data_IF_182182965725
#
_entry.id   IF_182182965725
#
_cell.length_a   1.000
_cell.length_b   1.000
_cell.length_c   1.000
_cell.angle_alpha   90.00
_cell.angle_beta   90.00
_cell.angle_gamma   90.00
#
_symmetry.space_group_name_H-M   'P 1'
#
loop_
_entity.id
_entity.type
_entity.pdbx_description
1 polymer ?
#
# COMPACT_ATOMS: atom_id res chain seq x y z
N UNK A 1 77.56 0.94 -9.10
CA UNK A 1 77.90 0.23 -10.23
C UNK A 1 78.15 -1.46 -9.45
N UNK A 2 76.81 -2.14 -9.87
CA UNK A 2 76.65 -3.46 -9.91
C UNK A 2 77.45 -3.92 -10.68
N UNK A 3 78.14 -5.18 -10.53
CA UNK A 3 76.83 -6.50 -10.88
C UNK A 3 76.85 -7.36 -9.72
N UNK A 4 76.14 -8.40 -9.41
CA UNK A 4 75.37 -9.50 -10.33
C UNK A 4 76.34 -10.46 -10.92
N UNK A 5 75.82 -11.48 -10.68
CA UNK A 5 75.14 -12.45 -10.06
C UNK A 5 75.47 -13.36 -9.06
N UNK A 6 75.59 -14.87 -8.43
CA UNK A 6 74.19 -15.49 -8.92
C UNK A 6 74.33 -16.95 -7.62
N UNK A 7 73.31 -17.98 -7.26
CA UNK A 7 72.87 -18.96 -7.79
C UNK A 7 71.61 -19.92 -7.14
N UNK A 8 70.42 -20.28 -7.00
CA UNK A 8 69.21 -21.16 -6.34
C UNK A 8 69.91 -22.14 -6.06
N UNK A 9 69.15 -22.90 -4.93
CA UNK A 9 69.51 -24.13 -4.49
C UNK A 9 68.51 -24.78 -2.83
N UNK A 10 68.14 -25.86 -3.29
CA UNK A 10 67.05 -26.51 -2.06
C UNK A 10 67.97 -26.47 -0.71
N UNK A 11 66.71 -26.60 0.51
CA UNK A 11 66.91 -26.99 1.72
C UNK A 11 65.55 -27.70 2.21
N UNK A 12 65.40 -29.08 2.09
CA UNK A 12 64.44 -29.36 2.82
C UNK A 12 64.45 -30.27 4.69
N UNK A 13 63.61 -29.51 5.01
CA UNK A 13 63.86 -30.08 6.41
C UNK A 13 62.34 -30.65 7.41
N UNK A 14 62.47 -31.85 7.37
CA UNK A 14 60.81 -32.00 7.84
C UNK A 14 61.12 -32.17 9.71
N UNK A 15 60.31 -31.47 10.30
CA UNK A 15 59.52 -31.21 11.25
C UNK A 15 58.29 -32.02 11.83
N UNK A 16 58.46 -33.16 11.70
CA UNK A 16 57.31 -34.13 11.88
C UNK A 16 56.84 -34.08 13.39
N UNK A 17 56.01 -32.88 13.80
CA UNK A 17 55.80 -33.04 15.47
C UNK A 17 54.26 -33.79 15.72
N UNK A 18 54.13 -35.07 15.82
CA UNK A 18 52.57 -35.59 15.87
C UNK A 18 52.48 -35.30 17.76
N UNK A 19 51.13 -33.86 17.78
CA UNK A 19 50.63 -34.04 18.89
C UNK A 19 49.12 -34.66 18.79
N UNK A 20 49.17 -35.35 19.35
CA UNK A 20 48.46 -36.73 19.76
C UNK A 20 46.47 -36.11 19.87
N UNK A 21 45.87 -36.94 19.04
CA UNK A 21 44.23 -37.18 19.14
C UNK A 21 43.58 -37.36 20.33
N UNK A 22 43.36 -36.65 21.30
CA UNK A 22 42.64 -36.53 22.36
C UNK A 22 41.47 -36.66 22.24
N UNK A 23 40.37 -37.59 21.89
CA UNK A 23 39.39 -38.16 21.47
C UNK A 23 38.86 -37.55 22.92
N UNK A 24 38.55 -36.45 23.39
CA UNK A 24 38.12 -35.98 24.02
C UNK A 24 36.86 -34.53 23.74
N UNK A 25 35.63 -35.42 23.74
CA UNK A 25 34.71 -34.43 23.14
C UNK A 25 34.13 -33.62 23.20
N UNK A 26 34.51 -32.49 23.00
CA UNK A 26 34.41 -31.15 23.08
C UNK A 26 33.32 -30.87 22.08
N UNK A 27 32.50 -30.96 22.79
CA UNK A 27 31.35 -30.05 21.79
C UNK A 27 31.88 -28.42 20.89
N UNK A 28 32.33 -28.79 20.57
CA UNK A 28 32.76 -27.47 19.54
C UNK A 28 31.35 -26.40 18.93
N UNK A 29 31.59 -25.50 20.29
CA UNK A 29 30.47 -24.49 20.21
C UNK A 29 30.58 -24.10 18.47
N UNK A 30 29.78 -24.23 17.70
CA UNK A 30 29.68 -23.44 16.45
C UNK A 30 29.70 -22.24 16.89
N UNK A 31 30.77 -21.03 16.22
CA UNK A 31 30.28 -19.66 16.27
C UNK A 31 28.80 -19.32 16.01
N UNK A 32 28.10 -18.65 16.67
CA UNK A 32 26.64 -18.01 15.40
C UNK A 32 27.24 -17.49 13.80
N UNK A 33 28.03 -17.05 13.57
CA UNK A 33 28.60 -16.27 12.44
C UNK A 33 28.45 -17.94 11.60
N UNK A 34 28.66 -18.90 12.13
CA UNK A 34 28.49 -20.31 10.87
C UNK A 34 27.26 -21.01 11.18
N UNK A 35 26.26 -20.47 11.74
CA UNK A 35 24.72 -21.24 11.82
C UNK A 35 24.59 -21.79 10.73
N UNK A 36 24.06 -23.20 10.81
CA UNK A 36 23.65 -23.62 9.73
C UNK A 36 22.29 -23.29 9.03
N UNK A 37 21.64 -23.10 7.59
CA UNK A 37 21.32 -22.37 6.49
C UNK A 37 19.93 -22.69 6.86
N UNK A 38 19.60 -24.31 7.10
CA UNK A 38 18.32 -24.43 7.62
C UNK A 38 17.72 -23.95 8.45
N UNK A 39 18.71 -23.76 9.82
CA UNK A 39 18.22 -23.43 11.14
C UNK A 39 17.72 -21.35 11.18
N UNK A 40 18.85 -21.10 10.14
CA UNK A 40 18.42 -19.86 9.94
C UNK A 40 16.85 -19.18 9.09
N UNK A 41 17.03 -20.78 8.61
CA UNK A 41 15.49 -20.04 7.47
C UNK A 41 14.25 -20.53 8.71
N UNK A 42 14.61 -21.79 9.70
CA UNK A 42 13.55 -21.21 10.88
C UNK A 42 13.37 -20.47 11.41
N UNK A 43 14.53 -19.86 11.64
CA UNK A 43 14.48 -18.91 12.55
C UNK A 43 13.77 -17.50 11.50
N UNK A 44 14.17 -17.53 10.75
CA UNK A 44 13.59 -16.10 9.90
C UNK A 44 12.16 -16.39 9.37
N UNK A 45 11.40 -17.40 9.55
CA UNK A 45 9.73 -17.66 9.61
C UNK A 45 9.03 -17.57 10.88
N UNK A 46 9.71 -17.48 12.51
CA UNK A 46 9.77 -16.94 13.20
C UNK A 46 9.62 -15.33 13.28
N UNK A 47 10.00 -14.70 12.54
CA UNK A 47 10.18 -13.27 12.37
C UNK A 47 9.55 -12.84 11.29
N UNK A 48 7.99 -12.18 11.75
CA UNK A 48 6.98 -11.92 10.94
C UNK A 48 7.18 -10.51 10.21
N UNK A 49 7.87 -9.77 11.64
CA UNK A 49 8.60 -8.50 10.84
C UNK A 49 9.58 -8.20 9.81
N UNK A 50 9.25 -7.36 8.68
CA UNK A 50 10.74 -7.60 7.60
C UNK A 50 12.01 -6.55 8.18
N UNK A 51 11.72 -5.44 8.95
CA UNK A 51 13.02 -4.91 9.70
C UNK A 51 13.54 -5.87 10.69
N UNK A 52 13.07 -7.12 11.20
CA UNK A 52 13.92 -8.13 12.10
C UNK A 52 14.70 -9.20 10.86
N UNK A 53 13.94 -9.23 10.07
CA UNK A 53 14.35 -10.03 9.05
C UNK A 53 15.43 -9.48 8.02
N UNK A 54 15.65 -8.44 7.85
CA UNK A 54 16.63 -7.21 7.59
C UNK A 54 18.05 -7.33 8.59
N UNK A 55 17.60 -6.87 10.06
CA UNK A 55 18.66 -6.82 10.99
C UNK A 55 19.49 -8.34 10.94
N UNK A 56 18.12 -9.75 10.92
CA UNK A 56 19.28 -10.78 10.68
C UNK A 56 20.14 -11.32 9.23
N UNK A 57 19.94 -10.34 8.08
CA UNK A 57 20.40 -10.27 6.87
C UNK A 57 21.44 -9.33 7.28
N UNK A 58 21.48 -8.36 8.02
CA UNK A 58 23.04 -7.73 8.39
C UNK A 58 24.04 -7.80 9.21
N UNK A 59 23.82 -9.01 9.79
CA UNK A 59 24.56 -9.58 10.90
C UNK A 59 26.02 -9.97 10.60
N UNK A 60 26.21 -10.69 9.85
CA UNK A 60 27.17 -11.35 8.77
C UNK A 60 27.27 -11.37 7.18
N UNK A 61 28.12 -11.85 6.46
CA UNK A 61 28.30 -12.26 4.90
C UNK A 61 27.76 -13.56 5.16
N UNK A 62 27.88 -14.49 5.59
CA UNK A 62 27.22 -15.52 6.53
C UNK A 62 25.95 -15.48 6.03
N UNK A 63 25.53 -15.03 7.11
CA UNK A 63 23.85 -14.81 7.65
C UNK A 63 22.77 -14.01 6.49
N UNK A 64 24.13 -13.43 5.52
CA UNK A 64 23.20 -12.77 4.50
C UNK A 64 22.86 -13.78 3.29
N UNK A 65 23.80 -14.95 3.24
CA UNK A 65 24.08 -15.81 1.59
C UNK A 65 23.29 -16.67 2.49
N UNK A 66 23.09 -17.35 3.78
CA UNK A 66 22.56 -18.73 4.24
C UNK A 66 20.83 -17.92 4.30
N UNK A 67 20.57 -16.64 4.35
CA UNK A 67 19.08 -16.28 4.02
C UNK A 67 18.32 -16.24 2.44
N UNK A 68 19.10 -16.51 1.64
CA UNK A 68 19.16 -16.69 0.46
C UNK A 68 18.48 -18.10 -0.21
N UNK A 69 17.11 -18.37 -1.14
CA UNK A 69 17.13 -19.70 -1.45
C UNK A 69 15.43 -20.25 -0.41
N UNK A 70 15.40 -19.57 1.18
CA UNK A 70 14.75 -19.99 1.86
C UNK A 70 13.10 -19.60 1.28
N UNK A 71 11.93 -20.21 0.91
CA UNK A 71 11.10 -19.72 0.59
C UNK A 71 10.34 -19.73 2.64
N UNK A 72 10.20 -18.15 2.64
CA UNK A 72 9.53 -17.30 3.96
C UNK A 72 8.58 -17.15 3.37
N UNK A 73 7.11 -17.23 4.35
CA UNK A 73 6.50 -16.71 4.16
C UNK A 73 6.39 -14.78 4.23
N UNK A 74 5.39 -14.13 3.43
CA UNK A 74 5.46 -12.58 3.17
C UNK A 74 6.03 -11.85 4.67
N UNK A 75 6.61 -10.62 4.44
CA UNK A 75 6.39 -10.20 6.02
C UNK A 75 4.91 -9.22 6.17
N UNK A 76 4.71 -9.02 7.21
CA UNK A 76 3.81 -8.30 8.08
C UNK A 76 4.01 -6.94 7.20
N UNK A 77 2.10 -6.20 7.12
CA UNK A 77 2.61 -5.08 6.63
C UNK A 77 3.30 -3.87 7.25
N UNK A 78 3.88 -2.62 6.31
CA UNK A 78 4.01 -1.77 7.22
C UNK A 78 3.30 -0.79 7.00
N UNK A 79 3.29 0.04 7.93
CA UNK A 79 2.55 1.75 7.81
C UNK A 79 3.50 2.85 7.77
N UNK A 80 3.10 3.42 6.42
CA UNK A 80 4.15 4.68 5.95
C UNK A 80 3.31 6.04 6.03
N UNK A 81 4.52 6.42 6.96
CA UNK A 81 3.76 8.05 6.93
C UNK A 81 4.41 8.94 6.20
N UNK A 82 4.27 10.40 6.04
CA UNK A 82 4.71 11.23 5.51
C UNK A 82 6.59 11.22 5.08
N UNK A 83 7.36 11.58 4.27
CA UNK A 83 9.13 11.21 4.56
C UNK A 83 9.24 10.21 4.95
N UNK A 84 8.48 9.14 4.16
CA UNK A 84 9.19 7.73 4.63
C UNK A 84 9.52 7.19 5.50
N UNK A 85 8.69 7.45 6.65
CA UNK A 85 8.95 7.06 7.81
C UNK A 85 7.97 5.83 8.09
N UNK A 86 8.75 4.33 7.88
CA UNK A 86 8.14 3.34 7.97
C UNK A 86 7.82 2.54 9.51
N UNK A 87 6.72 2.23 9.62
CA UNK A 87 6.95 1.22 10.84
C UNK A 87 6.51 -0.25 10.66
N UNK A 88 6.49 -1.19 11.30
CA UNK A 88 6.67 -2.36 11.05
C UNK A 88 4.93 -2.62 11.63
N UNK A 89 4.16 -3.25 11.35
CA UNK A 89 3.07 -4.15 12.13
C UNK A 89 3.55 -5.09 12.79
N UNK A 90 2.51 -5.24 13.90
CA UNK A 90 3.42 -6.65 15.01
C UNK A 90 1.75 -7.45 14.67
N UNK A 91 2.07 -8.47 15.31
CA UNK A 91 1.30 -9.82 15.75
C UNK A 91 0.23 -9.28 16.66
N UNK A 92 0.93 -8.72 17.83
CA UNK A 92 -0.66 -8.22 18.61
C UNK A 92 -1.39 -6.58 18.45
N UNK A 93 -1.38 -6.73 16.81
CA UNK A 93 -1.80 -5.56 15.95
C UNK A 93 -1.57 -4.05 16.53
N UNK A 94 -0.13 -3.87 17.80
CA UNK A 94 0.73 -3.05 17.52
C UNK A 94 1.73 -2.15 17.23
N UNK A 95 1.90 -1.17 16.41
CA UNK A 95 2.93 -0.53 15.29
C UNK A 95 3.92 -0.46 16.10
N UNK A 96 5.40 -1.24 15.51
CA UNK A 96 6.50 -0.80 16.50
C UNK A 96 7.77 -0.70 15.65
N UNK A 97 8.73 0.22 16.19
CA UNK A 97 9.98 0.89 15.23
C UNK A 97 9.42 1.61 13.99
N UNK A 98 9.61 2.80 14.18
CA UNK A 98 10.09 3.99 13.15
C UNK A 98 11.51 3.41 12.59
N UNK A 99 11.68 3.56 11.07
CA UNK A 99 12.80 3.68 10.14
C UNK A 99 12.67 4.21 9.38
N UNK A 100 13.19 5.92 9.07
CA UNK A 100 13.05 6.26 7.89
C UNK A 100 13.69 5.43 6.99
N UNK A 101 13.35 5.26 5.63
CA UNK A 101 13.56 4.37 4.50
C UNK A 101 14.87 5.18 3.76
N UNK A 102 15.78 4.63 2.88
CA UNK A 102 16.66 5.62 2.50
C UNK A 102 15.91 5.30 1.20
N UNK A 103 15.72 6.70 0.23
CA UNK A 103 15.28 6.73 -0.81
C UNK A 103 15.51 7.66 -2.53
N UNK A 104 15.17 7.17 -3.38
CA UNK A 104 16.14 8.46 -4.94
C UNK A 104 16.12 9.69 -4.20
N UNK A 105 17.25 10.29 -4.28
CA UNK A 105 17.75 11.78 -5.07
C UNK A 105 16.15 12.68 -5.31
N UNK A 106 15.93 12.20 -6.28
CA UNK A 106 14.90 12.05 -7.18
C UNK A 106 13.29 12.79 -5.98
N UNK A 107 13.30 12.02 -4.57
CA UNK A 107 12.22 11.93 -4.01
C UNK A 107 12.56 12.32 -2.91
N UNK A 108 13.51 12.29 -2.28
CA UNK A 108 14.16 12.43 -1.21
C UNK A 108 14.42 13.86 -0.72
N UNK A 109 13.51 14.87 -1.35
CA UNK A 109 13.35 16.23 -0.92
C UNK A 109 12.32 15.97 0.59
N UNK A 110 12.50 17.42 1.09
CA UNK A 110 11.72 17.64 2.52
C UNK A 110 10.61 17.43 2.40
N UNK A 111 9.63 17.62 1.69
CA UNK A 111 8.21 18.44 1.51
C UNK A 111 7.31 16.90 0.43
N UNK A 112 8.15 15.85 0.87
CA UNK A 112 7.57 14.44 -0.02
C UNK A 112 6.51 13.77 0.51
N UNK A 113 5.32 13.49 0.07
CA UNK A 113 4.13 12.65 0.32
C UNK A 113 4.06 11.15 0.10
N UNK A 114 3.36 10.40 0.81
CA UNK A 114 3.15 9.47 -0.05
C UNK A 114 1.72 8.96 0.44
N UNK A 115 1.06 8.75 -1.03
CA UNK A 115 -0.34 8.89 -1.39
C UNK A 115 -1.00 7.82 -2.33
N UNK A 116 -0.59 6.86 -1.60
CA UNK A 116 -0.91 5.25 -2.02
C UNK A 116 0.06 4.10 -1.95
N UNK A 117 -0.34 2.96 -2.00
CA UNK A 117 0.70 1.87 -2.28
C UNK A 117 -0.14 0.78 -3.01
N UNK A 118 1.09 -0.26 -3.68
CA UNK A 118 0.60 -1.36 -4.87
C UNK A 118 1.90 -2.13 -4.66
N UNK A 119 1.65 -3.15 -4.30
CA UNK A 119 2.56 -4.52 -4.02
C UNK A 119 4.15 -3.86 -4.16
N UNK A 120 4.20 -3.42 -2.90
CA UNK A 120 5.77 -2.64 -2.82
C UNK A 120 6.17 -1.51 -3.25
N UNK A 121 5.23 -1.03 -4.30
CA UNK A 121 5.45 0.61 -4.88
C UNK A 121 4.64 1.33 -3.67
N UNK A 122 4.86 2.26 -3.94
CA UNK A 122 4.22 3.77 -3.62
C UNK A 122 4.17 4.82 -4.60
N UNK A 123 2.84 5.13 -4.11
CA UNK A 123 2.77 6.92 -5.21
C UNK A 123 3.34 8.00 -3.99
N UNK A 124 3.98 8.45 -5.15
CA UNK A 124 4.65 9.77 -3.95
C UNK A 124 4.47 11.22 -4.51
N UNK A 125 3.96 12.19 -4.44
CA UNK A 125 3.78 13.37 -4.51
C UNK A 125 4.90 14.42 -4.43
N UNK A 126 5.92 15.09 -4.91
CA UNK A 126 6.23 16.16 -4.89
C UNK A 126 5.71 17.90 -5.33
N UNK A 127 5.65 18.69 -4.58
CA UNK A 127 5.66 20.13 -4.98
C UNK A 127 6.77 20.63 -5.94
N UNK A 128 6.60 21.06 -7.26
CA UNK A 128 7.24 22.14 -7.89
C UNK A 128 7.98 22.95 -6.94
N UNK A 129 9.01 23.60 -7.11
CA UNK A 129 9.25 24.87 -6.36
C UNK A 129 8.90 26.28 -6.93
N UNK A 130 7.95 26.01 -8.20
CA UNK A 130 6.94 27.05 -7.99
C UNK A 130 6.06 27.08 -7.67
N UNK A 131 5.21 26.01 -6.73
CA UNK A 131 4.67 26.17 -5.71
C UNK A 131 3.36 25.90 -6.62
N UNK A 132 3.03 25.51 -8.00
CA UNK A 132 1.81 25.96 -8.19
C UNK A 132 1.48 24.03 -8.79
N UNK A 133 2.50 23.08 -8.71
CA UNK A 133 1.63 21.84 -9.03
C UNK A 133 2.85 20.89 -8.62
N UNK A 134 2.09 19.27 -8.41
CA UNK A 134 2.76 18.28 -8.02
C UNK A 134 3.27 17.32 -8.95
N UNK A 135 4.50 17.12 -8.70
CA UNK A 135 5.45 16.47 -9.27
C UNK A 135 4.55 14.72 -9.46
N UNK A 136 4.67 13.57 -9.57
CA UNK A 136 4.22 12.09 -9.15
C UNK A 136 4.76 11.26 -9.95
N UNK A 137 5.38 10.41 -8.73
CA UNK A 137 6.21 9.21 -9.24
C UNK A 137 5.71 7.85 -8.58
N UNK A 138 5.75 6.92 -9.35
CA UNK A 138 5.81 5.51 -8.73
C UNK A 138 7.18 5.28 -7.81
N UNK A 139 7.54 4.60 -7.01
CA UNK A 139 8.58 4.67 -6.19
C UNK A 139 8.42 3.28 -5.66
N UNK A 140 9.35 2.25 -5.91
CA UNK A 140 9.64 0.80 -5.19
C UNK A 140 10.23 1.31 -4.05
N UNK A 141 9.72 0.52 -2.98
CA UNK A 141 10.71 0.97 -1.48
C UNK A 141 11.51 -0.16 -1.44
N UNK A 142 12.26 -1.11 -2.07
CA UNK A 142 12.98 -1.93 -2.12
C UNK A 142 13.91 -2.46 -3.13
N UNK A 143 12.91 -2.31 -4.50
CA UNK A 143 14.33 -1.85 -6.00
C UNK A 143 14.87 -0.27 -6.10
N UNK A 144 13.97 0.59 -4.83
CA UNK A 144 14.22 1.98 -5.45
C UNK A 144 14.17 2.12 -6.83
N UNK A 145 13.40 1.80 -7.72
CA UNK A 145 13.39 1.31 -9.17
C UNK A 145 12.01 3.09 -9.00
N UNK A 146 11.97 3.85 -10.13
CA UNK A 146 11.01 5.10 -10.11
C UNK A 146 11.11 5.11 -11.74
N UNK A 147 9.38 5.28 -12.13
CA UNK A 147 8.28 5.96 -12.97
C UNK A 147 7.50 7.06 -12.86
N UNK A 148 8.51 7.95 -13.33
CA UNK A 148 7.70 9.19 -13.07
C UNK A 148 6.17 8.96 -14.05
N UNK A 149 5.48 9.75 -13.59
CA UNK A 149 4.06 9.77 -14.38
C UNK A 149 3.95 10.94 -14.74
N UNK A 150 3.53 11.61 -16.25
CA UNK A 150 3.26 12.71 -16.39
C UNK A 150 2.44 13.93 -15.71
N UNK A 151 2.59 15.06 -15.79
CA UNK A 151 2.33 16.22 -15.13
C UNK A 151 0.58 15.81 -15.08
N UNK A 152 -0.59 16.15 -14.05
CA UNK A 152 -2.16 16.17 -14.57
C UNK A 152 -2.37 17.57 -15.49
N UNK A 153 -1.72 17.29 -16.72
CA UNK A 153 -2.40 18.45 -17.89
C UNK A 153 -2.78 17.41 -18.91
N UNK A 154 -3.91 17.22 -18.95
CA UNK A 154 -5.11 16.51 -19.79
C UNK A 154 -5.24 17.44 -21.20
N UNK A 155 -4.67 17.33 -22.38
CA UNK A 155 -5.19 18.30 -23.40
C UNK A 155 -6.77 17.63 -23.76
N UNK A 156 -7.48 16.50 -23.80
CA UNK A 156 -8.60 16.24 -23.79
C UNK A 156 -9.67 15.51 -22.42
N UNK A 157 -10.95 15.86 -22.68
CA UNK A 157 -11.89 15.08 -21.67
C UNK A 157 -13.36 14.67 -23.03
N UNK A 158 -12.75 12.90 -22.76
CA UNK A 158 -13.69 12.36 -23.92
C UNK A 158 -15.51 12.75 -23.81
N UNK A 159 -15.67 13.18 -23.42
CA UNK A 159 -17.60 13.69 -22.63
C UNK A 159 -17.68 15.47 -23.25
N UNK A 160 -16.39 16.14 -23.19
CA UNK A 160 -16.90 16.98 -22.93
C UNK A 160 -16.67 18.11 -24.24
N UNK A 161 -15.73 17.61 -24.68
CA UNK A 161 -14.83 17.98 -25.93
C UNK A 161 -13.87 18.91 -26.00
N UNK A 162 -13.97 19.68 -24.79
CA UNK A 162 -12.90 21.08 -24.43
C UNK A 162 -11.70 20.77 -24.43
N UNK A 163 -11.15 21.81 -24.18
CA UNK A 163 -9.66 22.93 -24.64
C UNK A 163 -8.83 22.07 -23.32
N UNK A 164 -7.88 21.63 -23.63
CA UNK A 164 -6.68 21.44 -22.25
C UNK A 164 -7.28 22.10 -21.18
N UNK A 165 -7.48 21.33 -20.41
CA UNK A 165 -7.84 21.65 -18.73
C UNK A 165 -6.54 21.57 -17.46
N UNK A 166 -6.18 21.96 -16.66
CA UNK A 166 -5.33 21.64 -15.27
C UNK A 166 -6.11 21.47 -14.50
N UNK A 167 -5.72 20.19 -13.75
CA UNK A 167 -6.37 20.22 -12.22
C UNK A 167 -6.10 20.63 -11.34
N UNK A 168 -6.56 20.93 -10.40
CA UNK A 168 -6.81 21.72 -8.33
C UNK A 168 -5.79 20.69 -8.14
N UNK A 169 -4.40 21.14 -8.13
CA UNK A 169 -3.50 21.32 -7.39
C UNK A 169 -2.87 21.59 -6.33
N UNK A 170 -3.97 22.67 -6.02
CA UNK A 170 -3.63 22.96 -5.16
C UNK A 170 -3.66 22.85 -3.53
N UNK A 171 -2.89 23.10 -2.73
CA UNK A 171 -2.19 22.01 -1.26
C UNK A 171 -3.49 22.02 -0.46
N UNK A 172 -4.10 23.38 -0.43
CA UNK A 172 -5.31 23.36 0.63
C UNK A 172 -6.40 22.49 -0.06
N UNK A 173 -6.87 22.15 -1.01
CA UNK A 173 -8.17 21.68 -1.93
C UNK A 173 -7.84 20.07 -2.78
N UNK A 174 -6.34 20.20 -2.83
CA UNK A 174 -6.17 19.00 -4.22
C UNK A 174 -6.26 17.32 -2.88
N UNK A 175 -6.94 16.49 -3.68
CA UNK A 175 -7.11 15.13 -3.00
C UNK A 175 -7.09 14.53 -4.77
N UNK A 176 -6.52 14.98 -5.47
CA UNK A 176 -5.96 15.04 -7.01
C UNK A 176 -5.13 13.80 -7.13
N UNK A 177 -5.22 12.54 -7.79
CA UNK A 177 -4.12 11.49 -7.77
C UNK A 177 -3.86 10.77 -6.13
N UNK A 178 -4.50 11.43 -5.63
CA UNK A 178 -4.42 10.59 -3.69
C UNK A 178 -5.32 9.24 -3.52
N UNK A 179 -5.72 8.95 -4.63
CA UNK A 179 -6.56 7.62 -4.73
C UNK A 179 -5.86 7.13 -6.07
N UNK A 180 -4.74 6.01 -5.86
CA UNK A 180 -4.36 5.11 -7.39
C UNK A 180 -4.41 3.92 -7.18
N UNK A 181 -4.54 3.24 -8.20
CA UNK A 181 -4.60 1.29 -8.13
C UNK A 181 -4.06 1.00 -9.36
N UNK A 182 -2.98 0.09 -9.18
CA UNK A 182 -2.47 -0.55 -9.91
C UNK A 182 -2.97 -1.88 -10.83
N UNK A 183 -2.71 -2.14 -11.97
CA UNK A 183 -3.32 -3.79 -12.55
C UNK A 183 -2.64 -4.60 -12.68
N UNK A 184 -1.06 -4.28 -12.32
CA UNK A 184 0.05 -4.71 -11.98
C UNK A 184 1.12 -3.90 -11.70
N UNK A 185 2.53 -4.00 -10.99
CA UNK A 185 3.76 -4.04 -10.94
C UNK A 185 3.89 -2.87 -12.37
N UNK A 186 4.53 -1.91 -12.34
CA UNK A 186 5.02 -1.83 -13.13
C UNK A 186 6.72 -2.48 -13.30
N UNK A 187 7.14 -2.73 -14.66
CA UNK A 187 7.87 -3.99 -14.76
C UNK A 187 7.52 -5.05 -15.10
N UNK A 188 6.66 -5.63 -14.81
CA UNK A 188 5.95 -6.98 -14.83
C UNK A 188 5.68 -7.25 -16.22
N UNK A 189 5.45 -8.77 -16.62
CA UNK A 189 5.17 -8.88 -17.93
C UNK A 189 3.54 -8.62 -18.99
N UNK A 190 2.60 -8.22 -17.81
CA UNK A 190 1.82 -7.24 -17.96
C UNK A 190 1.90 -5.82 -18.18
N UNK A 191 1.03 -5.53 -18.83
CA UNK A 191 1.05 -3.99 -18.78
C UNK A 191 0.16 -3.30 -18.01
N UNK A 192 1.65 -2.60 -17.17
CA UNK A 192 0.78 -2.07 -15.85
C UNK A 192 -0.31 -0.76 -16.30
N UNK A 193 -1.24 -0.70 -15.88
CA UNK A 193 -2.52 0.73 -15.86
C UNK A 193 -2.29 1.28 -14.23
N UNK A 194 -2.22 2.58 -14.61
CA UNK A 194 -2.01 3.12 -13.48
C UNK A 194 -3.71 4.42 -13.82
N UNK A 195 -4.37 4.09 -12.79
CA UNK A 195 -6.16 4.51 -12.77
C UNK A 195 -5.82 5.12 -11.42
N UNK A 196 -6.87 6.31 -11.19
CA UNK A 196 -6.85 7.17 -10.31
C UNK A 196 -7.67 8.04 -10.65
N UNK A 197 -8.07 9.23 -9.22
CA UNK A 197 -8.94 9.92 -9.44
C UNK A 197 -8.58 12.05 -10.05
N UNK A 198 -9.09 12.46 -10.31
CA UNK A 198 -8.51 13.61 -10.22
C UNK A 198 -9.67 15.31 -10.37
N UNK A 199 -9.51 16.34 -9.95
CA UNK A 199 -10.16 17.07 -9.78
C UNK A 199 -10.01 18.46 -10.33
N UNK A 200 -10.83 19.28 -11.38
CA UNK A 200 -10.31 20.35 -12.17
C UNK A 200 -10.71 21.51 -11.25
N UNK A 201 -9.77 22.77 -11.65
CA UNK A 201 -10.06 24.00 -11.20
C UNK A 201 -10.76 25.08 -12.31
N UNK A 202 -11.60 26.00 -12.32
CA UNK A 202 -11.97 26.05 -10.73
C UNK A 202 -13.09 25.58 -10.64
N UNK A 203 -13.70 25.84 -9.68
CA UNK A 203 -15.14 25.13 -9.10
C UNK A 203 -16.46 25.54 -9.46
N UNK A 204 -17.42 24.96 -9.80
CA UNK A 204 -18.24 23.69 -9.38
C UNK A 204 -17.37 22.99 -10.44
N UNK A 205 -16.83 21.50 -10.57
CA UNK A 205 -16.29 20.65 -11.65
C UNK A 205 -16.65 18.95 -11.21
N UNK A 206 -16.54 18.26 -12.12
CA UNK A 206 -17.04 17.26 -11.52
C UNK A 206 -15.63 16.40 -11.78
N UNK A 207 -15.01 15.05 -10.71
CA UNK A 207 -14.49 14.46 -10.63
C UNK A 207 -13.86 13.89 -12.10
N UNK A 208 -12.51 13.25 -12.93
CA UNK A 208 -12.98 12.36 -13.75
C UNK A 208 -11.92 11.24 -13.34
N UNK A 209 -12.05 10.66 -13.78
CA UNK A 209 -11.25 8.94 -13.84
C UNK A 209 -9.95 8.92 -14.92
N UNK A 210 -8.79 9.18 -14.64
CA UNK A 210 -7.75 9.24 -15.05
C UNK A 210 -6.91 7.49 -15.31
N UNK A 211 -6.91 8.07 -16.71
CA UNK A 211 -5.88 6.60 -16.50
C UNK A 211 -4.49 6.63 -17.37
N UNK A 212 -3.61 5.94 -17.20
CA UNK A 212 -2.10 5.76 -17.87
C UNK A 212 -1.35 4.92 -17.68
N UNK A 213 -0.39 4.78 -18.91
CA UNK A 213 0.16 3.40 -19.24
C UNK A 213 1.63 3.74 -19.32
N UNK A 214 2.81 3.46 -19.15
CA UNK A 214 3.76 3.24 -19.74
C UNK A 214 3.72 3.70 -20.86
N UNK A 215 4.35 4.28 -21.81
CA UNK A 215 4.45 4.96 -22.93
C UNK A 215 3.72 6.15 -23.41
N UNK A 216 3.06 6.50 -22.79
CA UNK A 216 1.67 7.85 -22.85
C UNK A 216 2.46 8.82 -22.27
N UNK A 217 2.47 9.65 -22.88
CA UNK A 217 2.85 11.31 -23.06
C UNK A 217 2.48 12.28 -21.86
N UNK A 218 0.86 11.82 -21.53
CA UNK A 218 -0.28 12.52 -20.93
C UNK A 218 -1.44 11.74 -20.24
N UNK A 219 -1.87 11.75 -19.39
CA UNK A 219 -2.91 11.56 -18.63
C UNK A 219 -4.20 11.08 -19.97
N UNK A 220 -5.48 9.92 -20.20
CA UNK A 220 -6.31 9.77 -20.72
C UNK A 220 -7.80 10.34 -19.40
N UNK A 221 -8.67 10.64 -19.83
CA UNK A 221 -9.62 11.50 -18.52
C UNK A 221 -10.98 11.24 -19.06
N UNK A 222 -11.73 9.90 -18.73
CA UNK A 222 -12.66 10.03 -18.44
C UNK A 222 -13.77 10.98 -17.23
N UNK A 223 -15.28 11.36 -17.87
CA UNK A 223 -15.97 12.43 -17.13
C UNK A 223 -17.40 12.01 -17.59
N UNK A 224 -17.86 12.12 -16.19
CA UNK A 224 -19.26 11.88 -16.68
C UNK A 224 -20.39 12.06 -14.76
N UNK A 225 -21.36 12.41 -14.91
CA UNK A 225 -22.07 12.49 -13.91
C UNK A 225 -22.03 11.10 -13.00
N UNK A 226 -22.08 10.11 -13.31
CA UNK A 226 -21.80 9.07 -12.86
C UNK A 226 -19.79 8.70 -12.10
N UNK A 227 -18.67 9.86 -12.13
CA UNK A 227 -18.00 10.14 -11.50
C UNK A 227 -18.06 10.93 -10.76
N UNK A 228 -19.36 11.45 -10.25
CA UNK A 228 -19.82 12.70 -9.23
C UNK A 228 -19.39 12.44 -7.89
N UNK A 229 -19.27 10.94 -7.16
CA UNK A 229 -19.48 11.02 -6.05
C UNK A 229 -18.74 9.65 -5.59
N UNK A 230 -17.25 9.77 -6.32
CA UNK A 230 -16.35 8.43 -5.80
C UNK A 230 -16.21 7.84 -4.07
N UNK A 231 -15.61 6.95 -3.88
CA UNK A 231 -15.15 6.71 -3.15
C UNK A 231 -13.88 5.58 -2.96
N UNK A 232 -13.67 4.36 -4.01
CA UNK A 232 -13.15 3.44 -3.80
C UNK A 232 -12.97 3.42 -6.30
N UNK A 233 -11.87 2.38 -6.21
CA UNK A 233 -10.92 1.61 -7.22
C UNK A 233 -10.77 0.57 -6.99
N UNK A 234 -10.85 -0.93 -7.76
CA UNK A 234 -10.57 -2.07 -7.70
C UNK A 234 -10.31 -2.11 -9.27
N UNK A 235 -9.03 -2.91 -9.39
CA UNK A 235 -9.21 -3.64 -10.98
C UNK A 235 -9.03 -5.23 -10.35
N UNK A 236 -10.71 -5.23 -11.35
CA UNK A 236 -10.59 -7.13 -11.09
C UNK A 236 -11.13 -7.17 -12.31
N UNK A 237 -10.80 -8.86 -12.75
CA UNK A 237 -11.60 -9.40 -13.90
C UNK A 237 -11.00 -8.74 -15.00
N UNK A 238 -10.02 -8.66 -15.36
CA UNK A 238 -9.47 -7.33 -16.85
C UNK A 238 -10.83 -6.17 -16.93
N UNK A 239 -11.30 -6.05 -15.82
CA UNK A 239 -12.07 -4.40 -15.73
C UNK A 239 -11.77 -3.77 -14.47
N UNK A 240 -11.88 -2.54 -14.31
CA UNK A 240 -11.82 -1.14 -13.24
C UNK A 240 -13.26 -0.87 -13.04
N UNK A 241 -13.34 -1.56 -11.49
CA UNK A 241 -14.40 -1.39 -10.58
C UNK A 241 -14.35 0.02 -9.80
N UNK A 242 -15.05 0.72 -9.75
CA UNK A 242 -15.41 1.76 -8.80
C UNK A 242 -16.43 1.80 -7.97
N UNK A 243 -16.28 2.50 -6.55
CA UNK A 243 -17.74 2.84 -6.10
C UNK A 243 -17.77 3.57 -6.10
N UNK A 244 -19.47 4.24 -6.34
CA UNK A 244 -19.66 5.76 -6.06
C UNK A 244 -20.98 5.62 -5.28
N UNK A 245 -20.85 6.46 -4.28
CA UNK A 245 -21.79 6.73 -3.08
C UNK A 245 -21.60 8.42 -2.63
N UNK A 246 -23.24 8.44 -2.52
CA UNK A 246 -23.03 9.86 -2.01
C UNK A 246 -23.12 10.36 -0.47
N UNK A 247 -22.62 11.29 -0.14
CA UNK A 247 -22.06 11.36 1.19
C UNK A 247 -23.20 11.59 2.35
N UNK A 248 -24.60 12.07 1.20
CA UNK A 248 -25.93 11.64 2.28
C UNK A 248 -26.59 10.65 2.03
N UNK A 249 -26.62 9.94 3.77
CA UNK A 249 -27.05 8.29 3.99
C UNK A 249 -28.26 7.98 2.87
N UNK A 250 -29.01 8.51 2.00
CA UNK A 250 -30.33 8.13 1.51
C UNK A 250 -30.26 7.26 0.27
N UNK A 251 -28.90 7.55 -0.17
CA UNK A 251 -29.14 6.37 -1.48
C UNK A 251 -27.69 4.79 -0.91
N UNK A 252 -28.11 3.90 -1.66
CA UNK A 252 -27.37 2.77 -1.50
C UNK A 252 -25.97 3.37 -2.45
N UNK A 253 -24.86 2.46 -1.80
CA UNK A 253 -23.58 2.53 -2.61
C UNK A 253 -23.87 1.26 -4.51
N UNK A 254 -23.30 2.71 -5.02
CA UNK A 254 -23.04 1.88 -6.75
C UNK A 254 -22.05 1.52 -7.18
N UNK A 255 -22.02 0.24 -7.36
CA UNK A 255 -20.91 0.00 -8.13
C UNK A 255 -21.03 -0.41 -9.45
N UNK A 256 -20.23 0.51 -10.13
CA UNK A 256 -19.79 0.92 -11.88
C UNK A 256 -18.43 0.31 -12.56
N UNK A 257 -18.95 -0.23 -13.44
CA UNK A 257 -17.86 -1.14 -13.76
C UNK A 257 -17.51 -0.70 -15.56
N UNK A 258 -16.17 -0.57 -15.66
CA UNK A 258 -15.37 -0.01 -16.56
C UNK A 258 -14.31 -0.94 -17.57
N UNK A 259 -14.60 -0.87 -18.82
CA UNK A 259 -14.15 -2.03 -19.74
C UNK A 259 -12.80 -0.59 -20.18
N UNK A 260 -11.81 -1.52 -20.42
CA UNK A 260 -10.44 -0.82 -20.55
C UNK A 260 -10.49 -1.33 -22.18
N UNK A 261 -9.88 -0.03 -22.93
CA UNK A 261 -9.88 -0.19 -24.27
C UNK A 261 -7.67 0.11 -24.33
N UNK A 262 -7.43 0.42 -25.57
CA UNK A 262 -6.31 0.56 -25.80
C UNK A 262 -6.31 1.28 -27.58
N UNK A 263 -5.90 2.56 -27.91
CA UNK A 263 -5.75 3.47 -28.74
C UNK A 263 -4.79 3.88 -29.63
N UNK A 264 -4.48 4.43 -30.55
CA UNK A 264 -3.14 5.50 -31.18
C UNK A 264 -2.12 6.60 -30.04
N UNK A 265 -3.13 6.70 -29.25
CA UNK A 265 -3.37 7.42 -28.20
C UNK A 265 -2.89 7.17 -26.33
N UNK A 266 -3.16 5.48 -26.81
CA UNK A 266 -2.73 4.42 -24.74
C UNK A 266 -4.04 3.88 -24.42
N UNK A 267 -3.77 3.67 -23.50
CA UNK A 267 -5.35 3.31 -22.35
C UNK A 267 -6.29 4.45 -22.65
N UNK A 268 -7.54 3.91 -22.73
CA UNK A 268 -8.91 4.54 -22.59
C UNK A 268 -9.90 3.76 -22.11
N UNK A 269 -10.77 4.54 -21.53
CA UNK A 269 -12.60 3.58 -21.46
C UNK A 269 -13.06 3.30 -22.47
N UNK A 270 -13.26 1.65 -23.00
CA UNK A 270 -13.80 2.04 -24.10
C UNK A 270 -15.19 1.34 -23.72
N UNK A 271 -15.86 0.39 -22.91
CA UNK A 271 -17.10 0.73 -22.43
C UNK A 271 -17.31 1.15 -21.02
N UNK A 272 -18.41 1.57 -20.55
CA UNK A 272 -19.05 1.76 -19.18
C UNK A 272 -20.48 0.61 -19.19
N UNK A 273 -20.42 -0.04 -18.44
CA UNK A 273 -21.61 -0.82 -17.90
C UNK A 273 -22.35 -0.44 -16.67
N UNK A 274 -23.82 -0.39 -17.25
CA UNK A 274 -24.88 0.68 -16.29
C UNK A 274 -24.46 -0.43 -14.86
N UNK A 275 -25.24 1.01 -13.61
CA UNK A 275 -24.69 0.80 -12.68
C UNK A 275 -25.24 -0.95 -12.45
N UNK A 276 -23.93 -1.30 -11.77
CA UNK A 276 -24.41 -3.09 -10.91
C UNK A 276 -25.41 -2.65 -9.85
N UNK A 277 -26.72 -3.41 -10.23
CA UNK A 277 -27.76 -3.63 -9.20
C UNK A 277 -27.48 -3.78 -8.10
N UNK A 278 -26.92 -2.97 -6.70
CA UNK A 278 -26.84 -3.79 -5.12
C UNK A 278 -28.27 -3.86 -4.42
N UNK A 279 -28.58 -5.33 -3.97
CA UNK A 279 -29.87 -4.97 -2.99
C UNK A 279 -29.71 -4.02 -2.06
N UNK A 280 -31.13 -3.62 -1.24
CA UNK A 280 -30.93 -2.27 -0.64
C UNK A 280 -30.47 -2.74 0.66
N UNK A 281 -28.93 -2.28 0.60
CA UNK A 281 -28.12 -2.33 1.99
C UNK A 281 -28.78 -1.18 3.13
N UNK A 282 -28.66 -2.00 4.22
CA UNK A 282 -29.25 -0.92 5.31
C UNK A 282 -28.87 0.26 5.59
N UNK A 283 -30.16 1.19 5.41
CA UNK A 283 -29.80 2.32 5.87
C UNK A 283 -29.09 3.16 7.39
N UNK A 284 -28.11 3.64 7.23
CA UNK A 284 -27.66 4.40 8.54
C UNK A 284 -28.94 4.92 9.33
N UNK A 285 -28.66 4.87 10.87
CA UNK A 285 -29.87 6.15 11.87
C UNK A 285 -29.20 7.34 11.09
N UNK A 286 -30.37 8.02 11.26
CA UNK A 286 -29.73 9.51 10.95
C UNK A 286 -28.72 10.07 11.69
N UNK A 287 -28.13 9.85 12.87
CA UNK A 287 -26.81 10.44 13.43
C UNK A 287 -25.56 9.60 12.46
N UNK A 288 -26.02 8.50 11.83
CA UNK A 288 -25.05 7.84 11.32
C UNK A 288 -24.39 7.85 10.02
N UNK A 289 -23.06 8.16 9.75
CA UNK A 289 -22.99 8.30 8.17
C UNK A 289 -21.93 7.44 7.72
N UNK A 290 -21.83 6.08 6.60
CA UNK A 290 -21.32 5.58 6.13
C UNK A 290 -19.75 5.94 5.19
N UNK A 291 -18.87 5.02 5.96
CA UNK A 291 -17.58 4.96 5.01
C UNK A 291 -17.67 3.72 4.24
N UNK A 292 -17.07 3.18 2.48
CA UNK A 292 -17.56 2.51 1.92
C UNK A 292 -16.43 2.18 1.27
N UNK A 293 -15.64 1.06 1.21
CA UNK A 293 -14.12 0.66 0.39
C UNK A 293 -14.57 -0.51 -0.09
N UNK A 294 -13.85 -0.69 -1.12
CA UNK A 294 -13.88 -1.96 -2.32
C UNK A 294 -12.45 -2.98 -1.61
N UNK A 295 -12.85 -4.16 -1.29
CA UNK A 295 -11.16 -4.98 -1.28
C UNK A 295 -11.47 -6.51 -2.25
N UNK A 296 -10.22 -6.91 -2.73
CA UNK A 296 -10.10 -8.42 -3.26
C UNK A 296 -9.30 -9.15 -2.18
N UNK A 297 -10.36 -9.95 -1.88
CA UNK A 297 -10.67 -11.06 -0.90
C UNK A 297 -10.56 -12.35 -1.67
N UNK A 298 -9.41 -13.29 -1.63
CA UNK A 298 -9.17 -15.17 -2.40
C UNK A 298 -9.74 -14.62 -3.74
N UNK A 299 -9.63 -13.83 -4.21
CA UNK A 299 -9.67 -13.65 -5.82
C UNK A 299 -11.73 -13.50 -6.03
N UNK A 300 -11.93 -12.77 -5.10
CA UNK A 300 -13.58 -12.29 -4.51
C UNK A 300 -13.27 -10.71 -4.51
N UNK A 301 -14.24 -10.44 -5.13
CA UNK A 301 -14.70 -8.62 -4.78
C UNK A 301 -15.38 -8.43 -3.13
N UNK A 302 -14.96 -7.94 -2.15
CA UNK A 302 -15.94 -7.44 -1.17
C UNK A 302 -16.21 -6.25 -0.92
N UNK A 303 -17.41 -5.34 -0.56
CA UNK A 303 -17.65 -4.49 -0.63
C UNK A 303 -17.54 -4.57 1.32
N UNK A 304 -16.64 -3.60 2.08
CA UNK A 304 -16.79 -2.85 3.54
C UNK A 304 -17.32 -1.65 3.83
N UNK A 305 -19.05 -2.02 4.79
CA UNK A 305 -19.30 -0.74 5.06
C UNK A 305 -19.06 -0.52 6.33
N UNK A 306 -18.81 0.75 6.70
CA UNK A 306 -18.06 0.98 8.32
C UNK A 306 -19.18 2.27 8.62
N UNK A 307 -19.54 1.94 9.52
CA UNK A 307 -20.92 3.01 10.17
C UNK A 307 -20.39 3.68 11.15
N UNK A 308 -20.38 5.22 11.30
CA UNK A 308 -19.42 5.70 11.67
C UNK A 308 -20.55 7.16 12.44
N UNK A 309 -20.53 7.43 13.99
CA UNK A 309 -21.27 8.57 14.56
C UNK A 309 -20.72 9.91 14.08
N UNK A 310 -21.56 10.85 12.87
CA UNK A 310 -21.19 11.95 12.28
C UNK A 310 -21.38 13.29 13.13
N UNK A 311 -22.01 12.95 15.13
CA UNK A 311 -22.12 14.19 15.37
C UNK A 311 -21.18 14.27 16.78
N UNK A 312 -20.74 13.63 17.08
CA UNK A 312 -20.15 13.39 18.93
C UNK A 312 -18.16 13.45 18.35
N UNK A 313 -18.45 12.61 17.58
CA UNK A 313 -17.14 11.74 17.39
C UNK A 313 -16.90 11.02 16.11
N UNK A 314 -16.55 11.96 14.55
CA UNK A 314 -17.14 11.74 13.48
C UNK A 314 -16.10 10.68 12.71
N UNK A 315 -15.12 9.47 13.45
CA UNK A 315 -14.63 8.78 12.96
C UNK A 315 -14.96 7.31 13.87
N UNK A 316 -16.02 7.38 15.38
CA UNK A 316 -16.12 6.36 16.17
C UNK A 316 -17.19 5.20 15.16
N UNK A 317 -16.61 4.09 15.24
CA UNK A 317 -16.55 2.85 14.80
C UNK A 317 -17.87 2.57 15.21
N UNK A 318 -19.35 2.46 14.79
CA UNK A 318 -20.52 1.75 15.29
C UNK A 318 -20.82 0.52 15.31
N UNK A 319 -20.83 0.23 14.02
CA UNK A 319 -20.56 -1.41 13.15
C UNK A 319 -19.63 -1.15 11.61
N UNK A 320 -19.40 -2.46 11.59
CA UNK A 320 -19.02 -2.58 10.16
C UNK A 320 -19.76 -4.08 9.23
N UNK A 321 -20.27 -3.92 8.28
CA UNK A 321 -21.02 -5.11 7.57
C UNK A 321 -19.71 -5.09 6.67
N UNK A 322 -20.31 -6.79 5.89
CA UNK A 322 -19.00 -6.79 4.80
C UNK A 322 -19.72 -7.88 3.87
N UNK A 323 -19.93 -7.46 2.92
CA UNK A 323 -20.08 -8.06 2.19
C UNK A 323 -19.30 -8.80 0.63
N UNK A 324 -19.18 -10.11 0.42
CA UNK A 324 -19.05 -10.84 -0.45
C UNK A 324 -19.66 -10.43 -1.76
N UNK A 325 -19.13 -10.16 -3.03
CA UNK A 325 -19.86 -9.90 -4.33
C UNK A 325 -19.70 -10.57 -5.09
N UNK A 326 -20.77 -11.05 -5.94
CA UNK A 326 -21.20 -12.34 -6.93
C UNK A 326 -21.51 -11.41 -8.26
N UNK A 327 -20.47 -10.84 -9.16
CA UNK A 327 -20.20 -10.31 -10.27
C UNK A 327 -20.97 -11.05 -11.46
N UNK A 328 -21.26 -12.52 -10.75
CA UNK A 328 -21.82 -13.18 -12.29
C UNK A 328 -23.36 -13.53 -12.00
N UNK A 329 -24.15 -12.81 -11.60
CA UNK A 329 -25.29 -12.91 -10.94
C UNK A 329 -26.31 -10.87 -11.82
N UNK A 330 -27.06 -11.26 -11.43
CA UNK A 330 -27.58 -9.79 -12.85
C UNK A 330 -29.02 -9.88 -11.91
N UNK A 331 -29.77 -9.55 -11.17
CA UNK A 331 -29.19 -7.92 -9.69
C UNK A 331 -27.39 -8.88 -9.06
N UNK A 332 -26.44 -8.11 -8.67
CA UNK A 332 -25.55 -8.70 -8.21
C UNK A 332 -25.43 -9.79 -6.64
N UNK A 333 -25.37 -11.11 -7.05
CA UNK A 333 -25.15 -11.46 -5.84
C UNK A 333 -24.55 -10.96 -4.67
N UNK A 334 -25.21 -10.52 -3.74
CA UNK A 334 -24.72 -10.15 -1.96
C UNK A 334 -25.18 -10.82 -1.19
N UNK A 335 -23.34 -11.84 -0.25
CA UNK A 335 -23.38 -12.43 0.68
C UNK A 335 -22.91 -11.99 1.89
N UNK A 336 -23.63 -11.45 2.88
CA UNK A 336 -23.42 -10.69 4.03
C UNK A 336 -21.93 -12.24 4.92
N UNK A 337 -20.74 -11.47 4.89
CA UNK A 337 -19.73 -12.24 5.69
C UNK A 337 -19.22 -11.98 7.38
N UNK A 338 -19.17 -13.01 7.69
CA UNK A 338 -18.68 -12.66 9.15
C UNK A 338 -17.36 -12.91 9.49
N UNK A 339 -16.52 -13.32 8.80
CA UNK A 339 -15.09 -13.89 9.07
C UNK A 339 -14.45 -13.45 7.75
N UNK A 340 -13.25 -13.80 7.19
CA UNK A 340 -12.10 -13.77 6.12
C UNK A 340 -11.59 -15.01 6.61
N UNK A 341 -12.48 -15.91 6.94
CA UNK A 341 -11.50 -17.26 7.07
C UNK A 341 -9.94 -16.96 7.86
N UNK A 342 -9.57 -16.31 8.63
CA UNK A 342 -8.97 -15.89 9.45
C UNK A 342 -7.52 -15.05 8.66
N UNK A 343 -8.10 -14.49 7.96
CA UNK A 343 -7.20 -13.75 6.70
C UNK A 343 -7.91 -11.99 7.36
N UNK A 344 -7.00 -11.04 7.35
CA UNK A 344 -7.41 -9.83 7.85
C UNK A 344 -7.44 -8.88 6.27
N UNK A 345 -7.85 -7.61 6.51
CA UNK A 345 -8.04 -6.09 5.25
C UNK A 345 -8.02 -5.07 6.25
N UNK A 346 -6.83 -4.24 5.85
CA UNK A 346 -6.40 -3.12 6.41
C UNK A 346 -6.84 -2.13 5.38
N UNK A 347 -7.18 -0.56 6.17
CA UNK A 347 -7.71 0.51 5.21
C UNK A 347 -7.03 1.57 5.68
N UNK A 348 -6.88 2.27 4.97
CA UNK A 348 -6.29 3.08 4.70
C UNK A 348 -6.92 4.48 3.99
N UNK A 349 -6.98 6.08 4.35
CA UNK A 349 -7.48 6.58 3.41
C UNK A 349 -7.67 6.78 1.65
N UNK A 350 -6.28 6.07 1.27
CA UNK A 350 -6.42 5.73 -0.04
C UNK A 350 -6.90 4.28 -1.11
N UNK A 351 -6.79 3.36 0.19
CA UNK A 351 -7.26 1.86 -0.61
C UNK A 351 -7.26 1.26 0.79
N UNK A 352 -7.87 0.20 0.20
CA UNK A 352 -8.17 -1.20 0.87
C UNK A 352 -7.42 -2.74 0.56
N UNK A 353 -7.02 -3.43 1.41
CA UNK A 353 -6.03 -4.68 0.81
C UNK A 353 -6.42 -5.68 2.06
N UNK A 354 -6.30 -6.72 1.31
CA UNK A 354 -6.37 -8.32 2.46
C UNK A 354 -4.77 -8.83 2.75
N UNK A 355 -5.04 -9.37 3.53
CA UNK A 355 -3.58 -10.11 4.05
C UNK A 355 -4.32 -11.43 4.65
N UNK A 356 -3.30 -12.53 4.39
CA UNK A 356 -3.37 -13.88 5.04
C UNK A 356 -2.51 -14.20 6.46
N UNK A 357 -3.70 -13.25 7.34
CA UNK A 357 -3.14 -13.20 8.73
C UNK A 357 -3.40 -14.67 9.30
N UNK A 358 -3.79 -15.52 9.09
CA UNK A 358 -3.58 -17.33 9.37
C UNK A 358 -2.24 -17.55 9.13
N UNK A 359 -1.48 -17.12 8.28
CA UNK A 359 -0.06 -17.75 8.10
C UNK A 359 1.20 -17.20 9.06
N UNK A 360 0.20 -16.44 10.21
CA UNK A 360 1.56 -16.47 10.94
C UNK A 360 0.79 -16.13 12.57
N UNK A 361 1.48 -17.15 13.37
CA UNK A 361 1.42 -17.39 14.70
C UNK A 361 1.58 -16.02 15.73
N UNK A 362 0.23 -16.05 15.93
CA UNK A 362 0.35 -14.50 17.07
C UNK A 362 -1.06 -13.62 16.38
N UNK A 363 -0.69 -13.24 15.00
CA UNK A 363 -1.51 -12.26 14.56
C UNK A 363 -3.34 -12.63 14.61
N UNK A 364 -4.00 -11.38 15.16
CA UNK A 364 -5.27 -12.26 15.57
C UNK A 364 -6.49 -11.95 13.40
N UNK A 365 -6.41 -13.06 13.16
CA UNK A 365 -7.25 -13.04 11.84
C UNK A 365 -8.66 -12.45 12.32
N UNK A 366 -9.49 -12.74 11.01
CA UNK A 366 -11.14 -12.07 11.21
C UNK A 366 -11.08 -10.56 11.03
N UNK A 367 -9.83 -9.61 11.73
CA UNK A 367 -9.67 -8.20 11.58
C UNK A 367 -9.60 -7.40 10.46
N UNK A 368 -10.71 -6.00 10.81
CA UNK A 368 -10.09 -4.71 10.01
C UNK A 368 -9.48 -4.04 10.60
N UNK A 369 -8.63 -3.25 9.86
CA UNK A 369 -7.45 -2.55 10.24
C UNK A 369 -7.91 -1.34 9.75
N UNK A 370 -8.46 -0.61 10.40
CA UNK A 370 -8.87 1.23 10.02
C UNK A 370 -7.26 1.94 10.80
N UNK A 371 -6.50 3.07 9.45
CA UNK A 371 -6.32 4.17 10.02
C UNK A 371 -6.61 5.36 9.05
N UNK A 372 -7.13 6.27 10.24
CA UNK A 372 -7.31 8.14 9.70
C UNK A 372 -6.73 8.89 9.57
N UNK A 373 -6.60 9.92 8.78
CA UNK A 373 -5.98 11.31 9.36
C UNK A 373 -7.51 12.07 9.90
N UNK A 374 -7.27 12.89 10.32
CA UNK A 374 -8.11 13.58 11.43
C UNK A 374 -7.58 14.82 11.55
N UNK A 375 -8.31 16.12 11.15
CA UNK A 375 -7.76 17.38 11.57
C UNK A 375 -9.40 17.91 12.64
N UNK A 376 -9.08 18.61 13.78
CA UNK A 376 -9.94 19.08 14.11
C UNK A 376 -10.62 20.20 14.07
N UNK A 377 -9.87 21.29 13.74
CA UNK A 377 -10.37 22.45 12.82
C UNK A 377 -9.21 22.87 12.05
N UNK A 378 -9.32 23.96 11.40
CA UNK A 378 -8.32 24.30 10.34
C UNK A 378 -6.74 24.29 11.00
N UNK A 379 -6.85 25.48 12.20
CA UNK A 379 -5.46 25.33 13.34
C UNK A 379 -5.38 24.11 14.22
N UNK A 380 -5.92 23.01 14.55
CA UNK A 380 -5.63 21.79 15.25
C UNK A 380 -4.73 21.00 14.24
N UNK A 381 -3.69 20.51 15.07
CA UNK A 381 -2.75 19.20 14.69
C UNK A 381 -3.44 18.15 13.99
N UNK A 382 -2.90 17.80 12.78
CA UNK A 382 -3.42 16.49 12.15
C UNK A 382 -2.91 15.22 13.23
N UNK A 383 -3.76 14.71 13.82
CA UNK A 383 -4.00 13.21 14.61
C UNK A 383 -4.35 12.12 13.67
N UNK A 384 -3.73 11.36 13.94
CA UNK A 384 -3.63 9.90 13.20
C UNK A 384 -4.46 8.59 14.13
N UNK A 385 -6.18 8.33 13.77
CA UNK A 385 -6.31 7.59 14.36
C UNK A 385 -6.90 5.98 13.84
N UNK A 386 -6.25 5.14 14.86
CA UNK A 386 -5.94 3.85 14.23
C UNK A 386 -6.87 2.91 15.41
N UNK A 387 -7.48 2.27 14.16
CA UNK A 387 -9.05 1.02 15.03
C UNK A 387 -8.51 -0.40 14.62
N UNK A 388 -8.49 -1.18 15.44
CA UNK A 388 -9.54 -2.36 14.73
C UNK A 388 -10.83 -3.22 15.26
N UNK A 389 -11.63 -3.47 14.11
CA UNK A 389 -12.86 -4.23 14.28
C UNK A 389 -12.69 -5.68 14.22
N UNK A 390 -12.98 -6.59 15.08
CA UNK A 390 -12.92 -7.98 15.26
C UNK A 390 -13.99 -8.15 14.76
N UNK A 391 -14.14 -9.01 13.57
CA UNK A 391 -15.65 -9.38 12.96
C UNK A 391 -16.48 -10.39 13.62
N UNK A 392 -15.47 -10.80 14.59
CA UNK A 392 -16.04 -12.69 15.00
C UNK A 392 -16.93 -12.19 16.58
N UNK A 393 -16.64 -10.67 17.20
CA UNK A 393 -17.52 -10.25 18.10
C UNK A 393 -18.13 -8.62 18.29
N UNK A 394 -17.74 -7.96 17.13
CA UNK A 394 -18.24 -6.75 16.90
C UNK A 394 -16.97 -5.92 17.50
N UNK A 395 -16.32 -6.09 18.36
CA UNK A 395 -15.84 -5.11 19.19
C UNK A 395 -14.68 -4.21 18.87
N UNK A 396 -14.82 -3.02 18.75
CA UNK A 396 -13.99 -2.00 18.02
C UNK A 396 -12.98 -1.51 19.64
N UNK A 397 -11.64 -1.17 18.89
CA UNK A 397 -10.59 -1.38 19.84
C UNK A 397 -9.63 -0.17 19.65
N UNK A 398 -8.93 0.47 19.90
CA UNK A 398 -7.96 1.20 19.38
C UNK A 398 -6.41 0.22 19.19
N UNK A 399 -5.97 0.27 18.38
CA UNK A 399 -4.25 -0.24 18.66
C UNK A 399 -3.34 0.23 18.94
N UNK A 400 -2.02 0.01 19.45
CA UNK A 400 -1.56 0.76 20.13
C UNK A 400 -0.42 1.50 19.09
N UNK A 401 -0.46 2.80 18.81
CA UNK A 401 1.00 3.65 17.76
C UNK A 401 0.96 4.70 18.62
N UNK A 402 2.00 4.21 19.89
CA UNK A 402 2.47 5.38 20.44
C UNK A 402 3.56 6.10 20.34
N UNK A 403 3.49 6.13 18.79
CA UNK A 403 5.10 6.57 18.06
C UNK A 403 4.28 7.58 16.92
N UNK A 404 3.01 7.46 16.86
CA UNK A 404 2.45 8.48 15.60
C UNK A 404 2.46 10.17 16.45
N UNK A 405 3.34 10.45 17.24
CA UNK A 405 3.53 11.99 17.74
C UNK A 405 5.07 11.96 16.79
N UNK A 406 4.35 12.74 15.37
CA UNK A 406 5.04 13.31 14.44
C UNK A 406 5.76 14.66 15.17
N UNK A 407 6.28 15.37 14.17
CA UNK A 407 6.26 16.88 13.70
C UNK A 407 5.33 17.33 12.91
N UNK A 408 4.33 17.62 13.75
CA UNK A 408 3.00 18.64 13.10
C UNK A 408 3.00 19.17 11.65
N UNK A 409 3.97 19.94 10.98
CA UNK A 409 4.13 20.48 10.22
C UNK A 409 4.96 19.19 8.90
N UNK A 410 5.47 18.19 9.83
CA UNK A 410 5.60 17.18 8.25
C UNK A 410 4.33 16.63 8.21
N UNK A 411 3.41 16.49 9.06
CA UNK A 411 2.18 15.82 8.99
C UNK A 411 0.93 16.20 8.13
N UNK A 412 1.16 17.23 8.16
CA UNK A 412 -0.11 17.65 7.05
C UNK A 412 0.04 16.99 5.89
N UNK A 413 1.58 16.57 5.48
CA UNK A 413 1.94 16.82 3.98
C UNK A 413 1.62 15.89 3.30
N UNK A 414 0.86 14.58 3.79
CA UNK A 414 0.40 13.46 2.87
C UNK A 414 -0.35 12.69 4.25
N UNK A 415 -1.45 11.64 3.56
CA UNK A 415 -1.83 10.68 4.43
C UNK A 415 -1.09 9.69 4.87
N UNK A 416 -1.34 8.62 5.80
CA UNK A 416 -1.11 7.37 6.08
C UNK A 416 -1.16 6.30 5.40
N UNK A 417 -0.79 5.69 4.70
CA UNK A 417 -1.14 4.38 3.96
C UNK A 417 -0.13 2.80 4.27
N UNK A 418 -0.88 1.87 4.25
CA UNK A 418 -0.50 0.25 4.34
C UNK A 418 0.73 -0.09 3.24
N UNK A 419 1.64 -0.08 3.18
CA UNK A 419 2.32 -1.01 2.41
C UNK A 419 2.41 -2.62 3.07
N UNK A 420 2.46 -3.50 1.86
CA UNK A 420 2.80 -4.69 1.64
C UNK A 420 3.74 -5.55 0.72
N UNK A 421 5.00 -5.09 1.33
CA UNK A 421 6.42 -5.51 0.80
C UNK A 421 6.07 -7.38 -0.09
N UNK A 422 6.85 -7.54 -0.98
CA UNK A 422 6.50 -8.83 -1.52
C UNK A 422 7.40 -9.31 -0.29
N UNK A 423 7.31 -10.87 -0.67
CA UNK A 423 7.74 -12.26 -0.24
C UNK A 423 9.42 -12.16 -0.23
#
# INVERSE_FOLDING_TARGET
MDPVADTAGEALDEKRQRTTTSITAAVAVVPWAFILAEILGVVLRFLPCLADRAAVRSVCRHWRAASQGHSLPRPLPLLVLPRFRFFSFSTHGAVVAMRRGWMPQEVSTGHVGCVGSSQGWLLVARPCEDGTESERFLVNAFSHEIVCLPRLRAPYCTTSGELPWIANDDPKYSGSLDHVVLSAPPGSATKCIVAGFSYRSPAPSLPGLTLWQPGMKTWYVYQSDWVAWMSDLVFHQGKLYMLNRSWYAFQSPLLLAFTLGEDEHGVNVSGFERPVTMPPIPRPGPTLWARCNLVLWRGSLVLIIRYVEGCVSPFQTEKVDVFALDLSINPCGVTEIHSFDGDCVFVDPCRCTSFPAGSYDGVQGDCIYFIEKYQKGDDDEPSYMTTVYNMRDGTVKPFTAELLSGNPAEDNLADPVWMFPPE
#
